data_IF_621032661899
#
_entry.id   IF_621032661899
#
_cell.length_a   1.000
_cell.length_b   1.000
_cell.length_c   1.000
_cell.angle_alpha   90.00
_cell.angle_beta   90.00
_cell.angle_gamma   90.00
#
_symmetry.space_group_name_H-M   'P 1'
#
loop_
_entity.id
_entity.type
_entity.pdbx_description
1 polymer ?
#
# COMPACT_ATOMS: atom_id res chain seq x y z
N UNK A 1 3.21 12.88 -2.72
CA UNK A 1 3.62 12.51 -0.88
C UNK A 1 4.56 12.72 -0.17
N UNK A 2 5.77 12.65 -1.22
CA UNK A 2 6.85 12.52 -0.06
C UNK A 2 7.29 11.18 0.12
N UNK A 3 8.38 11.06 1.30
CA UNK A 3 8.54 9.54 1.63
C UNK A 3 6.97 9.06 2.39
N UNK A 4 5.80 9.44 2.25
CA UNK A 4 4.93 8.55 2.75
C UNK A 4 4.29 7.87 1.67
N UNK A 5 3.30 6.87 1.86
CA UNK A 5 2.39 5.88 1.11
C UNK A 5 0.78 6.60 0.91
N UNK A 6 0.58 6.07 0.02
CA UNK A 6 -1.23 6.69 -0.36
C UNK A 6 -1.39 5.79 -1.57
N UNK A 7 -2.21 5.16 -2.27
CA UNK A 7 -2.80 4.59 -3.05
C UNK A 7 -4.27 4.45 -3.30
N UNK A 8 -4.74 5.13 -4.20
CA UNK A 8 -6.21 5.22 -4.68
C UNK A 8 -6.52 3.90 -5.81
N UNK A 9 -7.34 3.47 -5.27
CA UNK A 9 -7.40 2.21 -6.10
C UNK A 9 -9.46 2.37 -6.24
N UNK A 10 -9.93 2.17 -7.92
CA UNK A 10 -11.17 2.58 -8.10
C UNK A 10 -11.65 1.52 -9.05
N UNK A 11 -13.15 0.89 -9.09
CA UNK A 11 -13.33 0.07 -9.60
C UNK A 11 -14.99 0.11 -9.89
N UNK A 12 -15.52 0.41 -11.17
CA UNK A 12 -16.88 0.16 -11.16
C UNK A 12 -17.44 1.23 -10.22
N UNK A 13 -17.55 2.34 -10.03
CA UNK A 13 -18.20 3.43 -9.37
C UNK A 13 -17.35 3.06 -8.14
N UNK A 14 -16.74 2.26 -7.53
CA UNK A 14 -16.47 2.17 -5.98
C UNK A 14 -14.68 2.48 -6.11
N UNK A 15 -14.35 2.99 -4.19
CA UNK A 15 -13.32 3.07 -4.15
C UNK A 15 -12.81 3.07 -2.79
N UNK A 16 -11.81 2.32 -3.18
CA UNK A 16 -10.63 2.04 -1.94
C UNK A 16 -9.15 3.01 -1.60
N UNK A 17 -8.83 3.33 0.06
CA UNK A 17 -7.72 4.03 -0.27
C UNK A 17 -6.89 3.08 0.94
N UNK A 18 -5.61 3.11 0.16
CA UNK A 18 -4.51 2.03 1.06
C UNK A 18 -3.77 3.01 1.65
N UNK A 19 -3.34 3.53 2.93
CA UNK A 19 -2.48 4.58 3.56
C UNK A 19 -2.98 6.12 3.00
N UNK A 20 -2.33 7.10 3.27
CA UNK A 20 -2.81 8.51 3.76
C UNK A 20 -1.68 9.03 3.71
N UNK A 21 -0.82 8.77 3.20
CA UNK A 21 0.98 9.57 3.84
C UNK A 21 1.02 10.14 5.13
N UNK A 22 2.39 11.01 5.57
CA UNK A 22 2.18 11.65 6.52
C UNK A 22 1.15 12.45 6.89
N UNK A 23 1.47 13.01 8.06
CA UNK A 23 0.31 14.07 8.93
C UNK A 23 0.45 15.74 7.81
N UNK A 24 1.22 15.93 7.30
CA UNK A 24 1.03 17.13 6.36
C UNK A 24 0.58 17.07 5.09
N UNK A 25 0.04 15.91 4.62
CA UNK A 25 -0.29 15.70 3.48
C UNK A 25 -2.23 15.27 3.40
N UNK A 26 -2.37 15.30 4.46
CA UNK A 26 -3.80 14.56 4.60
C UNK A 26 -4.90 15.51 3.52
N UNK A 27 -4.62 16.98 3.68
CA UNK A 27 -5.39 17.85 2.80
C UNK A 27 -4.54 17.80 1.39
N UNK A 28 -3.76 17.22 1.05
CA UNK A 28 -3.27 16.38 -0.28
C UNK A 28 -3.48 15.69 -0.85
N UNK A 29 -4.36 14.44 0.09
CA UNK A 29 -4.83 13.01 -0.37
C UNK A 29 -6.16 13.74 -0.60
N UNK A 30 -6.87 14.51 0.55
CA UNK A 30 -8.22 15.20 0.34
C UNK A 30 -8.58 15.37 -0.75
N UNK A 31 -7.45 16.43 -1.38
CA UNK A 31 -8.30 17.11 -2.67
C UNK A 31 -7.66 16.05 -3.41
N UNK A 32 -6.67 15.01 -3.93
CA UNK A 32 -6.51 14.05 -5.32
C UNK A 32 -7.95 13.25 -4.64
N UNK A 33 -8.40 12.75 -4.07
CA UNK A 33 -9.71 12.14 -3.91
C UNK A 33 -11.02 12.52 -4.41
N UNK A 34 -10.78 14.01 -4.34
CA UNK A 34 -12.11 15.05 -4.60
C UNK A 34 -11.57 15.28 -6.11
N UNK A 35 -10.36 15.30 -6.66
CA UNK A 35 -10.41 15.93 -8.51
C UNK A 35 -10.51 14.47 -8.80
N UNK A 36 -10.27 12.93 -8.00
CA UNK A 36 -11.06 11.87 -8.48
C UNK A 36 -12.21 11.26 -8.80
N UNK A 37 -13.09 12.30 -8.04
CA UNK A 37 -14.57 11.82 -8.45
C UNK A 37 -14.92 11.20 -6.91
N UNK A 38 -14.30 10.65 -6.14
CA UNK A 38 -14.31 10.07 -4.91
C UNK A 38 -15.10 11.10 -3.97
N UNK A 39 -16.77 9.99 -3.80
CA UNK A 39 -17.81 10.65 -2.69
C UNK A 39 -17.40 9.81 -1.55
N UNK A 40 -17.13 8.49 -1.45
CA UNK A 40 -17.81 7.43 -0.80
C UNK A 40 -16.68 6.76 -0.86
N UNK A 41 -16.09 6.23 -0.15
CA UNK A 41 -14.49 5.11 0.34
C UNK A 41 -15.43 3.78 0.73
N UNK A 42 -15.71 2.68 0.05
CA UNK A 42 -15.92 1.65 0.30
C UNK A 42 -14.93 0.90 1.37
N UNK A 43 -13.70 0.71 1.23
CA UNK A 43 -12.83 0.66 1.87
C UNK A 43 -11.85 1.85 1.98
N UNK A 44 -11.40 1.66 3.53
CA UNK A 44 -9.84 2.80 3.99
C UNK A 44 -8.94 1.30 4.89
N UNK A 45 -7.67 1.25 4.32
CA UNK A 45 -6.43 0.37 4.72
C UNK A 45 -6.02 1.22 5.52
N UNK A 46 -5.97 1.27 6.52
CA UNK A 46 -4.28 1.63 7.11
C UNK A 46 -3.33 0.55 7.55
N UNK A 47 -2.06 0.41 6.99
CA UNK A 47 -1.54 -0.71 6.70
C UNK A 47 -1.02 -1.04 7.97
N UNK A 48 0.11 -0.22 8.88
CA UNK A 48 -0.05 0.16 10.01
C UNK A 48 0.45 1.17 10.59
N UNK A 49 0.52 1.73 11.83
CA UNK A 49 0.18 2.98 12.13
C UNK A 49 2.01 3.77 12.73
N UNK A 50 2.44 4.07 11.44
CA UNK A 50 3.50 5.09 11.41
C UNK A 50 3.11 5.98 10.49
N UNK A 51 3.48 7.01 10.93
CA UNK A 51 2.81 8.64 10.45
C UNK A 51 3.01 8.54 9.24
N UNK A 52 3.72 8.01 8.13
CA UNK A 52 4.66 7.99 6.98
C UNK A 52 3.05 7.46 5.81
N UNK A 53 2.29 6.70 7.01
CA UNK A 53 1.13 5.63 6.47
C UNK A 53 -0.36 6.23 6.42
N UNK A 54 -0.56 6.60 8.38
CA UNK A 54 -1.90 6.85 8.56
C UNK A 54 -1.68 7.82 8.99
N UNK A 55 -0.99 9.12 8.63
CA UNK A 55 -0.86 10.69 8.91
C UNK A 55 -1.85 11.47 8.44
N UNK A 56 -2.01 11.30 7.40
CA UNK A 56 -3.36 11.76 6.54
C UNK A 56 -5.05 11.21 6.55
N UNK A 57 -4.61 10.16 7.20
CA UNK A 57 -5.88 9.50 7.74
C UNK A 57 -6.67 9.89 8.19
N UNK A 58 -6.89 11.05 9.63
CA UNK A 58 -7.42 11.57 10.15
C UNK A 58 -8.35 12.32 9.16
N UNK A 59 -7.91 13.19 8.54
CA UNK A 59 -8.54 14.16 7.03
C UNK A 59 -9.01 13.21 6.18
N UNK A 60 -8.85 12.34 5.74
CA UNK A 60 -9.85 11.49 4.50
C UNK A 60 -10.88 10.86 5.91
N UNK A 61 -10.63 10.46 6.70
CA UNK A 61 -12.24 9.69 7.66
C UNK A 61 -12.62 11.02 8.35
N UNK A 62 -11.91 12.11 8.36
CA UNK A 62 -13.56 13.05 8.76
C UNK A 62 -14.20 13.75 8.11
N UNK A 63 -13.69 13.83 6.12
CA UNK A 63 -14.01 14.48 5.33
C UNK A 63 -14.96 13.79 4.45
N UNK A 64 -14.19 12.11 3.95
CA UNK A 64 -15.38 11.33 3.01
C UNK A 64 -15.92 10.22 4.27
N UNK A 65 -17.20 9.90 3.62
CA UNK A 65 -18.11 9.03 4.12
C UNK A 65 -17.49 7.42 3.74
N UNK A 66 -16.76 6.61 4.94
CA UNK A 66 -15.90 5.52 5.11
C UNK A 66 -16.90 4.29 5.32
N UNK A 67 -17.03 3.09 4.57
CA UNK A 67 -18.07 2.26 4.91
C UNK A 67 -17.92 1.14 5.79
N UNK A 68 -15.72 0.91 5.48
CA UNK A 68 -15.48 -0.24 5.99
C UNK A 68 -13.68 0.49 6.22
N UNK A 69 -13.02 0.18 7.47
CA UNK A 69 -11.81 0.42 7.83
C UNK A 69 -11.16 -0.73 8.32
N UNK A 70 -10.27 -0.85 7.47
CA UNK A 70 -9.37 -2.11 7.91
C UNK A 70 -7.99 -1.79 8.53
N UNK A 71 -7.49 -1.95 9.62
CA UNK A 71 -6.35 -1.65 10.58
C UNK A 71 -5.78 -2.99 11.39
N UNK A 72 -4.70 -3.09 11.42
CA UNK A 72 -3.79 -4.49 12.22
C UNK A 72 -4.35 -4.29 14.22
N UNK A 73 -4.50 -4.95 14.34
CA UNK A 73 -4.54 -5.19 15.76
C UNK A 73 -3.65 -4.75 16.36
N UNK A 74 -3.29 -3.42 16.28
CA UNK A 74 -2.41 -3.00 17.25
C UNK A 74 -1.89 -1.96 17.27
N UNK A 75 -1.77 -1.29 18.71
CA UNK A 75 -2.12 -0.02 18.76
C UNK A 75 -0.54 1.29 18.88
N UNK A 76 -0.40 1.90 18.66
CA UNK A 76 0.85 2.84 18.84
C UNK A 76 0.50 4.01 19.53
N UNK A 77 1.35 4.44 20.24
CA UNK A 77 1.63 5.36 21.16
C UNK A 77 2.08 6.83 21.03
N UNK A 78 2.00 6.83 19.65
CA UNK A 78 2.09 8.34 18.65
C UNK A 78 0.84 9.39 18.45
N UNK A 79 0.98 10.57 18.81
CA UNK A 79 -0.26 11.25 18.58
C UNK A 79 -0.99 11.42 17.12
N UNK A 80 0.06 10.51 15.85
CA UNK A 80 -0.55 10.39 14.94
C UNK A 80 -1.67 8.90 15.13
N UNK A 81 -1.50 8.06 15.35
CA UNK A 81 -2.31 7.07 16.03
C UNK A 81 -3.51 7.30 16.92
N UNK A 82 -3.01 8.47 17.57
CA UNK A 82 -4.41 9.05 18.63
C UNK A 82 -5.54 9.86 17.80
N UNK A 83 -4.75 10.25 16.79
CA UNK A 83 -5.83 11.27 16.15
C UNK A 83 -6.51 10.58 15.08
N UNK A 84 -5.84 9.78 14.60
CA UNK A 84 -6.70 8.80 13.74
C UNK A 84 -7.81 7.99 14.58
N UNK A 85 -7.60 7.27 15.59
CA UNK A 85 -8.48 6.73 16.93
C UNK A 85 -9.21 7.39 16.96
N UNK A 86 -9.18 8.88 17.67
CA UNK A 86 -10.28 9.58 18.11
C UNK A 86 -11.04 10.33 16.64
N UNK A 87 -10.75 10.52 15.54
CA UNK A 87 -11.43 11.02 14.44
C UNK A 87 -12.67 9.69 14.37
N UNK A 88 -12.26 8.29 13.84
CA UNK A 88 -12.96 7.49 14.11
C UNK A 88 -13.83 6.98 15.12
N UNK A 89 -13.57 7.47 16.34
CA UNK A 89 -14.28 7.56 17.57
C UNK A 89 -15.15 8.20 17.07
N UNK A 90 -15.33 9.58 16.89
CA UNK A 90 -15.84 10.48 16.83
C UNK A 90 -17.35 10.90 15.55
N UNK A 91 -16.84 9.82 14.82
CA UNK A 91 -17.68 9.53 13.37
C UNK A 91 -17.98 7.89 13.71
N UNK A 92 -18.51 7.90 14.50
CA UNK A 92 -18.96 6.24 15.28
C UNK A 92 -18.43 5.17 14.24
N UNK A 93 -17.04 5.29 13.78
CA UNK A 93 -16.06 4.05 12.48
C UNK A 93 -15.91 3.09 13.31
N UNK A 94 -15.84 1.99 13.24
CA UNK A 94 -15.31 0.74 13.97
C UNK A 94 -14.24 0.19 12.96
N UNK A 95 -13.25 -0.45 13.69
CA UNK A 95 -11.88 -0.84 13.21
C UNK A 95 -12.27 -2.58 12.31
N UNK A 96 -12.08 -3.09 11.16
CA UNK A 96 -12.08 -4.36 11.06
C UNK A 96 -10.89 -4.75 11.11
N UNK A 97 -10.14 -5.84 12.40
CA UNK A 97 -9.43 -6.54 12.04
C UNK A 97 -9.08 -7.30 11.04
N UNK A 98 -7.84 -7.30 9.95
CA UNK A 98 -7.53 -8.04 8.90
C UNK A 98 -7.68 -9.58 9.42
N UNK A 99 -8.29 -10.84 8.65
CA UNK A 99 -8.28 -12.00 8.74
C UNK A 99 -7.24 -12.54 7.67
N UNK A 100 -6.10 -12.97 7.20
CA UNK A 100 -5.71 -13.52 6.37
C UNK A 100 -6.59 -14.78 5.99
N UNK A 101 -6.72 -14.84 4.33
CA UNK A 101 -7.59 -15.51 3.43
C UNK A 101 -8.75 -15.00 2.96
N UNK A 102 -9.26 -13.92 4.14
CA UNK A 102 -10.44 -13.52 3.80
C UNK A 102 -10.81 -12.54 2.57
N UNK A 103 -11.33 -12.30 1.63
CA UNK A 103 -11.73 -12.02 0.57
C UNK A 103 -12.98 -11.10 0.05
N UNK A 104 -12.86 -9.69 -0.10
CA UNK A 104 -13.44 -8.58 -0.04
C UNK A 104 -13.76 -8.16 -1.75
N UNK A 105 -14.54 -7.97 -2.13
CA UNK A 105 -15.12 -7.27 -3.46
C UNK A 105 -15.14 -5.73 -3.83
N UNK A 106 -14.61 -5.43 -4.86
CA UNK A 106 -14.55 -3.85 -5.00
C UNK A 106 -15.25 -3.44 -6.73
N UNK A 107 -16.16 -3.22 -7.00
CA UNK A 107 -16.92 -3.57 -7.85
C UNK A 107 -16.82 -4.74 -8.71
N UNK A 108 -15.88 -4.56 -9.56
CA UNK A 108 -16.54 -6.30 -10.54
C UNK A 108 -14.38 -6.84 -10.00
N UNK A 109 -13.87 -5.84 -9.11
CA UNK A 109 -12.45 -6.36 -8.60
C UNK A 109 -12.61 -7.24 -7.31
N UNK A 110 -11.83 -7.85 -6.80
CA UNK A 110 -11.79 -8.57 -5.63
C UNK A 110 -10.03 -8.56 -4.66
N UNK A 111 -10.23 -8.31 -3.81
CA UNK A 111 -8.84 -7.93 -2.56
C UNK A 111 -9.30 -9.15 -1.68
N UNK A 112 -8.28 -9.98 -1.36
CA UNK A 112 -7.58 -10.80 -0.35
C UNK A 112 -6.78 -10.39 0.43
N UNK A 113 -6.72 -10.39 2.04
CA UNK A 113 -6.21 -10.41 2.67
C UNK A 113 -4.80 -11.32 3.03
N UNK A 114 -3.68 -10.87 2.88
CA UNK A 114 -2.83 -11.90 3.25
C UNK A 114 -1.77 -11.52 4.20
N UNK A 115 -1.90 -10.48 5.06
CA UNK A 115 -1.11 -9.96 6.42
C UNK A 115 -1.80 -9.15 6.76
N UNK A 116 -1.48 -9.07 8.49
CA UNK A 116 -0.32 -9.79 9.20
C UNK A 116 -0.70 -11.42 9.37
N UNK A 117 0.52 -12.11 9.53
CA UNK A 117 0.28 -13.61 9.80
C UNK A 117 0.07 -13.95 11.14
N UNK A 118 0.72 -13.23 12.11
CA UNK A 118 1.19 -13.46 13.61
C UNK A 118 0.84 -11.78 13.69
N UNK A 119 1.60 -11.78 15.68
CA UNK A 119 1.67 -10.77 16.24
C UNK A 119 2.94 -10.76 15.65
N UNK A 120 3.67 -9.45 15.72
CA UNK A 120 4.75 -8.55 15.70
C UNK A 120 5.51 -8.21 16.86
N UNK A 121 4.62 -8.11 17.94
CA UNK A 121 5.12 -7.09 18.94
C UNK A 121 5.21 -5.48 18.45
N UNK A 122 6.62 -5.07 18.74
CA UNK A 122 7.12 -3.52 18.87
C UNK A 122 7.41 -3.79 17.32
N UNK A 123 8.09 -4.40 16.31
CA UNK A 123 7.59 -4.22 14.89
C UNK A 123 6.66 -3.83 14.19
N UNK A 124 6.27 -2.47 14.63
CA UNK A 124 4.99 -1.71 13.67
C UNK A 124 5.44 -1.82 12.26
N UNK A 125 6.47 -2.20 11.48
CA UNK A 125 6.63 -2.45 10.10
C UNK A 125 5.67 -3.99 9.58
N UNK A 126 6.09 -4.47 9.95
CA UNK A 126 5.52 -6.00 10.23
C UNK A 126 4.07 -6.44 10.74
N UNK A 127 3.74 -5.49 10.92
CA UNK A 127 1.89 -5.39 11.50
C UNK A 127 1.45 -5.22 9.99
N UNK A 128 1.70 -4.88 9.10
CA UNK A 128 1.62 -4.44 7.49
C UNK A 128 0.33 -5.23 7.09
N UNK A 129 -1.08 -4.64 6.85
CA UNK A 129 -2.33 -5.35 6.25
C UNK A 129 -1.58 -5.38 4.84
N UNK A 130 -1.18 -6.47 4.47
CA UNK A 130 -1.05 -7.03 3.21
C UNK A 130 -2.68 -6.92 2.59
N UNK A 131 -2.31 -6.83 0.92
CA UNK A 131 -3.24 -7.14 -0.15
C UNK A 131 -2.79 -7.43 -0.92
N UNK A 132 -3.70 -8.53 -1.45
CA UNK A 132 -3.43 -9.36 -2.95
C UNK A 132 -5.06 -8.56 -4.21
N UNK A 133 -4.95 -7.53 -4.62
CA UNK A 133 -5.85 -7.00 -6.15
C UNK A 133 -5.72 -7.75 -6.53
N UNK A 134 -7.35 -8.26 -7.24
CA UNK A 134 -7.11 -9.31 -8.68
C UNK A 134 -8.51 -8.49 -9.30
N UNK A 135 -7.93 -7.99 -10.77
CA UNK A 135 -9.13 -7.91 -11.03
C UNK A 135 -9.08 -8.01 -12.53
N UNK A 136 -9.92 -9.39 -13.37
CA UNK A 136 -9.72 -10.43 -14.41
C UNK A 136 -8.50 -10.91 -14.27
N UNK A 137 -7.52 -11.03 -15.04
CA UNK A 137 -6.54 -11.53 -15.35
C UNK A 137 -5.21 -10.87 -14.57
N UNK A 138 -5.20 -9.79 -14.09
CA UNK A 138 -4.59 -8.79 -13.04
C UNK A 138 -4.21 -8.80 -11.81
N UNK A 139 -3.38 -9.35 -11.29
CA UNK A 139 -2.82 -8.88 -9.90
C UNK A 139 -2.22 -7.86 -9.96
N UNK A 140 -2.54 -7.49 -8.45
CA UNK A 140 -1.59 -6.72 -7.65
C UNK A 140 -1.62 -6.38 -6.67
N UNK A 141 -0.23 -6.57 -6.05
CA UNK A 141 0.29 -6.60 -4.48
C UNK A 141 0.94 -5.57 -3.75
N UNK A 142 0.16 -5.64 -3.00
CA UNK A 142 0.49 -3.99 -1.45
C UNK A 142 0.94 -5.08 -0.37
N UNK A 143 2.05 -4.49 0.19
CA UNK A 143 2.25 -5.03 1.28
C UNK A 143 2.55 -4.45 2.52
N UNK A 144 2.91 -2.99 2.37
CA UNK A 144 2.92 -1.84 2.93
C UNK A 144 4.43 -1.44 3.29
N UNK A 145 4.72 -1.96 4.94
CA UNK A 145 6.62 -1.39 4.93
C UNK A 145 6.82 -3.04 5.86
N UNK A 146 5.80 -4.10 5.40
CA UNK A 146 6.00 -5.80 5.51
C UNK A 146 7.70 -5.68 5.26
N UNK A 147 8.80 -6.16 6.58
CA UNK A 147 10.02 -6.64 6.38
C UNK A 147 10.16 -8.28 5.68
N UNK A 148 11.59 -9.09 5.96
CA UNK A 148 12.16 -9.86 5.78
C UNK A 148 10.96 -11.24 6.66
N UNK A 149 10.81 -10.61 7.92
CA UNK A 149 10.27 -11.60 8.91
C UNK A 149 8.57 -11.92 8.41
N UNK A 150 8.03 -10.70 8.12
CA UNK A 150 6.54 -10.71 7.41
C UNK A 150 6.38 -11.56 6.41
N UNK A 151 7.50 -11.52 5.39
CA UNK A 151 7.46 -11.66 4.21
C UNK A 151 7.51 -13.47 4.36
N UNK A 152 8.59 -13.86 5.00
CA UNK A 152 8.57 -15.26 5.08
C UNK A 152 7.30 -15.70 5.83
N UNK A 153 6.71 -15.57 6.62
CA UNK A 153 5.13 -15.42 7.20
C UNK A 153 4.51 -15.38 5.95
N UNK A 154 4.59 -14.36 4.92
CA UNK A 154 3.21 -14.49 4.14
C UNK A 154 3.45 -15.59 3.11
N UNK A 155 4.87 -16.08 2.67
CA UNK A 155 5.34 -17.43 2.07
C UNK A 155 4.70 -18.48 2.67
N UNK A 156 5.06 -18.51 3.63
CA UNK A 156 4.34 -19.64 4.57
C UNK A 156 2.79 -20.00 4.83
N UNK A 157 1.71 -19.02 4.68
CA UNK A 157 0.68 -19.00 4.45
C UNK A 157 -0.27 -20.18 3.61
N UNK A 158 0.68 -20.04 2.37
CA UNK A 158 0.27 -20.92 1.32
C UNK A 158 -0.92 -20.48 0.61
N UNK A 159 -0.75 -18.51 0.54
CA UNK A 159 -2.04 -18.00 -0.51
C UNK A 159 -0.72 -17.74 -1.90
N UNK A 160 -1.13 -17.68 -2.65
CA UNK A 160 -0.52 -17.64 -3.89
C UNK A 160 -0.49 -16.37 -4.00
N UNK A 161 0.76 -15.65 -4.11
CA UNK A 161 1.26 -14.05 -4.31
C UNK A 161 1.50 -13.51 -5.22
N UNK A 162 1.48 -14.46 -6.18
CA UNK A 162 1.96 -14.11 -7.73
C UNK A 162 1.32 -12.80 -8.16
N UNK A 163 1.88 -11.89 -9.10
CA UNK A 163 1.23 -10.40 -8.62
C UNK A 163 1.73 -9.78 -10.35
N UNK A 164 1.18 -9.26 -11.24
CA UNK A 164 1.53 -8.70 -12.05
C UNK A 164 2.55 -7.27 -11.96
N UNK A 165 1.78 -6.89 -10.78
CA UNK A 165 2.39 -5.05 -10.45
C UNK A 165 2.65 -5.58 -8.65
N UNK A 166 3.95 -5.19 -8.29
CA UNK A 166 3.86 -5.53 -7.09
C UNK A 166 4.30 -3.86 -6.13
N UNK A 167 3.42 -3.24 -5.34
CA UNK A 167 4.11 -1.96 -4.65
C UNK A 167 5.19 -2.71 -3.86
N UNK A 168 6.01 -1.90 -4.10
CA UNK A 168 7.44 -2.51 -3.79
C UNK A 168 7.71 -1.55 -1.59
N UNK A 169 7.56 -3.12 -1.16
CA UNK A 169 7.18 -2.73 0.60
C UNK A 169 8.34 -1.75 0.81
N UNK A 170 8.04 -0.92 2.26
CA UNK A 170 9.20 -0.18 2.70
C UNK A 170 9.46 0.83 1.86
N UNK A 171 9.26 1.94 1.00
CA UNK A 171 9.59 2.87 0.09
C UNK A 171 10.53 2.15 -0.71
N UNK A 172 11.07 0.93 -0.80
CA UNK A 172 12.43 0.33 -0.89
C UNK A 172 13.72 0.30 -0.41
N UNK A 173 12.95 -0.01 1.12
CA UNK A 173 13.86 -0.55 1.75
C UNK A 173 14.50 -2.11 1.63
N UNK A 174 15.96 -1.65 2.05
CA UNK A 174 16.77 -3.12 2.25
C UNK A 174 16.40 -4.18 3.38
N UNK A 175 15.63 -3.62 3.85
CA UNK A 175 15.03 -4.92 4.80
C UNK A 175 13.66 -5.80 4.43
N UNK A 176 13.67 -5.22 3.26
CA UNK A 176 11.71 -5.86 2.81
C UNK A 176 12.42 -5.91 1.39
N UNK A 177 12.01 -6.61 0.52
CA UNK A 177 12.04 -7.29 -0.99
C UNK A 177 13.16 -8.23 -0.95
N UNK A 178 12.57 -9.07 0.04
CA UNK A 178 13.75 -10.56 -0.23
C UNK A 178 13.65 -11.00 -1.28
N UNK A 179 14.89 -11.75 -1.65
CA UNK A 179 15.01 -12.66 -2.94
C UNK A 179 13.59 -13.51 -3.16
N UNK A 180 13.74 -13.72 -2.17
CA UNK A 180 12.54 -15.51 -2.22
C UNK A 180 11.57 -14.66 -2.26
N UNK A 181 10.82 -13.78 -1.70
CA UNK A 181 9.85 -13.16 -1.73
C UNK A 181 9.38 -12.56 -3.45
N UNK A 182 10.54 -11.52 -3.88
CA UNK A 182 10.32 -11.49 -5.16
C UNK A 182 10.46 -12.36 -6.20
N UNK A 183 11.05 -13.56 -5.95
CA UNK A 183 10.34 -14.82 -6.86
C UNK A 183 9.65 -15.18 -6.49
N UNK A 184 8.60 -15.43 -5.35
CA UNK A 184 7.39 -15.86 -5.17
C UNK A 184 6.40 -14.71 -5.97
N UNK A 185 6.61 -13.45 -5.72
CA UNK A 185 5.71 -12.58 -6.56
C UNK A 185 5.84 -12.50 -8.08
N UNK A 186 7.32 -12.20 -8.78
CA UNK A 186 7.38 -12.68 -9.85
C UNK A 186 6.79 -11.36 -10.71
N UNK A 187 7.01 -10.34 -10.18
CA UNK A 187 5.95 -9.08 -11.19
C UNK A 187 6.71 -8.60 -12.49
N UNK A 188 6.18 -8.39 -13.35
CA UNK A 188 6.27 -7.65 -14.54
C UNK A 188 6.74 -6.39 -14.39
N UNK A 189 6.08 -5.22 -13.30
CA UNK A 189 5.98 -4.28 -12.83
C UNK A 189 5.97 -4.07 -11.29
N UNK A 190 7.09 -3.16 -10.83
CA UNK A 190 7.09 -2.68 -9.64
C UNK A 190 6.57 -1.06 -9.41
N UNK A 191 6.68 -0.80 -8.58
CA UNK A 191 6.30 0.99 -8.03
C UNK A 191 6.58 0.94 -6.50
N UNK A 192 7.58 1.72 -6.53
CA UNK A 192 8.18 2.23 -5.45
C UNK A 192 7.75 3.87 -5.37
N UNK A 193 6.93 3.84 -4.34
CA UNK A 193 6.57 5.27 -3.20
C UNK A 193 7.67 5.48 -2.33
N UNK A 194 8.83 6.61 -2.76
CA UNK A 194 9.76 7.77 -2.04
C UNK A 194 9.56 8.80 -2.56
N UNK A 195 9.93 9.63 -1.66
CA UNK A 195 10.43 11.13 -1.77
C UNK A 195 11.77 11.45 -2.44
N UNK A 196 11.25 12.27 -3.11
CA UNK A 196 12.93 12.78 -3.99
C UNK A 196 13.69 13.57 -2.60
N UNK A 197 14.96 13.25 -2.80
CA UNK A 197 15.74 13.46 -1.87
C UNK A 197 15.74 13.23 -0.50
N UNK A 198 15.14 12.31 0.15
CA UNK A 198 14.51 11.80 1.49
C UNK A 198 15.81 11.34 1.89
N UNK A 199 15.84 11.43 3.22
CA UNK A 199 17.09 11.15 4.01
C UNK A 199 17.86 9.94 4.42
N UNK A 200 16.36 8.78 4.18
CA UNK A 200 16.46 7.54 4.51
C UNK A 200 17.12 6.64 3.33
N UNK A 201 17.51 7.53 2.18
CA UNK A 201 18.20 6.92 1.23
C UNK A 201 16.91 5.47 0.26
N UNK A 202 16.33 5.73 0.17
CA UNK A 202 15.40 4.99 -0.38
C UNK A 202 14.87 5.55 -2.00
N UNK A 203 14.83 4.63 -2.70
CA UNK A 203 14.92 3.41 -2.17
C UNK A 203 17.06 2.55 -2.77
N UNK A 204 16.67 2.17 -1.84
CA UNK A 204 18.39 1.16 -1.52
C UNK A 204 18.51 0.33 -2.84
N UNK A 205 20.28 0.59 -3.34
CA UNK A 205 20.76 0.01 -4.13
C UNK A 205 20.16 -1.35 -4.22
N UNK A 206 20.51 -2.10 -3.48
CA UNK A 206 19.80 -3.46 -3.00
C UNK A 206 18.94 -4.29 -3.72
N UNK A 207 17.95 -3.15 -3.41
CA UNK A 207 16.56 -3.26 -3.78
C UNK A 207 16.12 -2.94 -5.38
N UNK A 208 16.92 -1.99 -6.06
CA UNK A 208 17.02 -1.65 -7.18
C UNK A 208 17.62 -2.98 -8.38
N UNK A 209 18.67 -3.18 -7.39
CA UNK A 209 19.51 -3.93 -8.34
C UNK A 209 18.95 -5.61 -8.10
N UNK A 210 18.06 -6.04 -7.11
CA UNK A 210 17.34 -7.52 -7.31
C UNK A 210 15.79 -7.04 -8.18
N UNK A 211 15.61 -5.69 -8.39
CA UNK A 211 14.24 -6.12 -9.50
C UNK A 211 15.26 -5.37 -10.95
N UNK A 212 16.15 -5.12 -11.14
CA UNK A 212 16.55 -5.31 -12.17
C UNK A 212 16.89 -6.51 -12.72
N UNK A 213 17.97 -7.47 -11.90
CA UNK A 213 18.35 -8.59 -12.04
C UNK A 213 17.29 -9.54 -12.32
N UNK A 214 16.26 -9.18 -11.90
CA UNK A 214 14.47 -10.08 -12.24
C UNK A 214 14.08 -9.75 -13.15
N UNK A 215 14.35 -8.68 -14.01
CA UNK A 215 13.75 -7.96 -15.05
C UNK A 215 12.35 -7.36 -14.51
N UNK A 216 12.09 -6.77 -14.08
CA UNK A 216 11.20 -5.83 -13.66
C UNK A 216 11.20 -4.55 -14.30
N UNK A 217 10.21 -3.80 -14.60
CA UNK A 217 10.12 -2.37 -15.03
C UNK A 217 9.46 -1.96 -14.05
N UNK A 218 10.49 -0.58 -13.71
CA UNK A 218 10.29 -0.22 -12.22
C UNK A 218 9.68 1.15 -12.70
N UNK A 219 8.63 1.44 -11.52
CA UNK A 219 8.05 3.04 -11.72
C UNK A 219 8.59 3.68 -10.41
N UNK A 220 9.00 5.17 -10.13
CA UNK A 220 9.43 5.54 -8.93
C UNK A 220 8.42 6.90 -8.74
N UNK A 221 8.28 7.04 -7.15
CA UNK A 221 7.51 8.62 -7.50
C UNK A 221 8.60 9.72 -6.69
N UNK A 222 9.73 9.22 -6.66
CA UNK A 222 10.44 10.50 -6.34
C UNK A 222 11.14 10.99 -7.57
N UNK A 223 10.80 10.12 -8.70
CA UNK A 223 11.44 11.00 -9.84
C UNK A 223 10.29 11.23 -11.06
N UNK A 224 9.07 10.80 -11.05
CA UNK A 224 7.87 10.68 -11.63
C UNK A 224 6.64 11.18 -10.80
N UNK A 225 6.63 11.60 -9.73
CA UNK A 225 5.25 12.19 -9.31
C UNK A 225 4.30 10.90 -9.15
N UNK A 226 3.10 11.24 -9.34
CA UNK A 226 1.77 10.14 -9.33
C UNK A 226 1.81 9.40 -10.60
N UNK A 227 2.48 7.79 -10.03
CA UNK A 227 2.08 6.93 -10.90
C UNK A 227 0.79 6.25 -10.93
N UNK A 228 0.11 6.12 -12.12
CA UNK A 228 -1.31 5.40 -12.71
C UNK A 228 -1.05 4.63 -13.35
N UNK A 229 -1.84 2.91 -13.27
CA UNK A 229 -2.14 2.02 -13.58
C UNK A 229 -3.69 1.98 -14.12
N UNK A 230 -3.85 1.38 -15.34
CA UNK A 230 -5.06 0.98 -15.58
C UNK A 230 -5.69 -0.20 -15.89
N UNK A 231 -6.15 -1.07 -15.53
CA UNK A 231 -6.19 -2.91 -15.91
C UNK A 231 -7.52 -2.90 -16.42
N UNK A 232 -8.13 -3.10 -17.96
CA UNK A 232 -9.44 -3.48 -18.20
C UNK A 232 -9.89 -5.15 -18.02
N UNK A 233 -8.89 -6.15 -17.16
CA UNK A 233 -9.27 -7.28 -16.75
C UNK A 233 -8.04 -8.45 -17.62
N UNK A 234 -7.87 -7.39 -19.14
CA UNK A 234 -6.83 -8.14 -19.59
C UNK A 234 -5.47 -7.56 -20.47
N UNK A 235 -5.69 -5.85 -20.43
CA UNK A 235 -4.65 -5.09 -20.58
C UNK A 235 -4.55 -4.01 -19.64
N UNK A 236 -3.01 -3.89 -19.42
CA UNK A 236 -2.77 -3.05 -18.41
C UNK A 236 -1.99 -1.81 -18.79
N UNK A 237 -2.19 -0.67 -18.63
CA UNK A 237 -1.75 0.65 -19.02
C UNK A 237 -1.25 1.68 -17.88
N UNK A 238 -0.23 2.44 -18.17
CA UNK A 238 0.34 3.50 -17.77
C UNK A 238 -0.04 4.84 -18.19
N UNK A 239 -0.01 5.84 -17.04
CA UNK A 239 0.10 6.79 -17.65
C UNK A 239 1.66 7.81 -17.77
N UNK A 240 2.28 7.10 -17.94
CA UNK A 240 3.94 7.51 -18.19
C UNK A 240 4.84 5.98 -18.25
N UNK A 241 6.29 5.93 -18.95
CA UNK A 241 6.87 4.73 -19.35
C UNK A 241 7.26 4.47 -18.13
N UNK A 242 7.95 3.24 -17.69
CA UNK A 242 9.20 2.95 -16.35
C UNK A 242 10.32 4.12 -16.25
N UNK A 243 10.67 4.07 -15.43
CA UNK A 243 11.93 4.83 -14.80
C UNK A 243 13.47 3.83 -15.53
N UNK A 244 14.13 4.56 -15.79
CA UNK A 244 15.41 3.93 -17.13
C UNK A 244 16.66 4.26 -15.65
N UNK A 245 16.02 5.07 -14.39
CA UNK A 245 17.03 5.37 -13.72
C UNK A 245 17.09 4.04 -12.42
N UNK A 246 18.41 3.41 -12.17
CA UNK A 246 18.70 2.47 -11.20
C UNK A 246 19.77 3.05 -10.26
N UNK A 247 19.65 4.46 -9.36
CA UNK A 247 20.20 4.59 -8.71
C UNK A 247 19.14 5.30 -7.72
N UNK A 248 20.12 4.75 -6.54
CA UNK A 248 19.59 5.06 -4.90
C UNK A 248 19.71 6.74 -4.95
#
# INVERSE_FOLDING_TARGET
MGQGDATLIKCDGHSMLIDAGNNDKGTLVQNYLQHQGVETLDYVIGTHPDADHIGGMDVVLYKFDCKTIIMPDVANNTRTYDDVVQTMKNKGYKTTYPVVGETYTIGGAAFTIIAPNKEYGNDMNSWSVGVLLQNGNHRFLFTGDAEEGAEQDILQNGIDISADVYKVAHHGSNTATSQAFLDAVHPTYAVISAGEGNSYGHPHAEVLNRLRAAGVSVFRTDEQGTIVAASDGTTLTWNMSPSESWQA
#
